data_IF_050471396500
#
_entry.id   IF_050471396500
#
_cell.length_a   1.000
_cell.length_b   1.000
_cell.length_c   1.000
_cell.angle_alpha   90.00
_cell.angle_beta   90.00
_cell.angle_gamma   90.00
#
_symmetry.space_group_name_H-M   'P 1'
#
loop_
_entity.id
_entity.type
_entity.pdbx_description
1 polymer ?
#
# COMPACT_ATOMS: atom_id res chain seq x y z
N UNK A 1 -11.99 22.07 -8.56
CA UNK A 1 -12.05 20.96 -7.99
C UNK A 1 -12.46 19.64 -8.33
N UNK A 2 -12.38 18.50 -9.70
CA UNK A 2 -12.81 17.85 -10.06
C UNK A 2 -12.66 16.76 -8.47
N UNK A 3 -14.85 15.93 -8.23
CA UNK A 3 -14.73 15.25 -7.11
C UNK A 3 -14.58 13.94 -7.82
N UNK A 4 -13.50 13.29 -8.02
CA UNK A 4 -13.28 12.10 -8.11
C UNK A 4 -14.10 10.77 -6.99
N UNK A 5 -14.58 11.36 -6.39
CA UNK A 5 -15.31 10.34 -6.02
C UNK A 5 -16.69 9.83 -6.86
N UNK A 6 -17.14 10.62 -7.67
CA UNK A 6 -18.30 10.25 -8.63
C UNK A 6 -17.51 9.64 -10.04
N UNK A 7 -16.59 9.59 -10.24
CA UNK A 7 -15.62 9.28 -11.59
C UNK A 7 -16.32 8.11 -11.69
N UNK A 8 -16.63 7.72 -12.82
CA UNK A 8 -17.57 6.52 -13.26
C UNK A 8 -16.66 5.25 -13.60
N UNK A 9 -15.13 6.14 -13.57
CA UNK A 9 -13.81 5.04 -13.93
C UNK A 9 -13.06 4.81 -12.84
N UNK A 10 -13.51 4.65 -11.93
CA UNK A 10 -12.81 4.69 -10.70
C UNK A 10 -12.97 3.06 -9.83
N UNK A 11 -11.51 3.31 -10.03
CA UNK A 11 -10.93 1.69 -9.33
C UNK A 11 -10.64 1.27 -8.13
N UNK A 12 -11.56 1.08 -7.16
CA UNK A 12 -11.56 0.89 -5.50
C UNK A 12 -10.41 0.15 -5.36
N UNK A 13 -9.19 0.20 -4.68
CA UNK A 13 -7.71 -0.37 -3.79
C UNK A 13 -7.88 -0.85 -2.82
N UNK A 14 -8.90 -1.07 -2.03
CA UNK A 14 -9.19 -0.95 -0.98
C UNK A 14 -9.26 -2.82 -0.53
N UNK A 15 -9.55 -3.59 -1.43
CA UNK A 15 -10.34 -5.21 -1.41
C UNK A 15 -8.53 -5.65 -1.19
N UNK A 16 -8.11 -6.23 -0.02
CA UNK A 16 -7.10 -6.64 0.16
C UNK A 16 -7.23 -8.27 -0.08
N UNK A 17 -7.62 -9.07 -1.05
CA UNK A 17 -7.79 -9.87 -1.32
C UNK A 17 -7.44 -10.07 -2.83
N UNK A 18 -7.99 -9.28 -2.93
CA UNK A 18 -7.15 -8.36 -5.05
C UNK A 18 -5.54 -8.22 -4.71
N UNK A 19 -5.13 -8.00 -3.78
CA UNK A 19 -3.19 -8.01 -3.89
C UNK A 19 -2.62 -9.10 -4.09
N UNK A 20 -1.53 -9.03 -4.43
CA UNK A 20 -0.87 -10.31 -4.51
C UNK A 20 1.12 -9.46 -3.98
N UNK A 21 1.91 -10.63 -3.74
CA UNK A 21 3.28 -10.01 -3.58
C UNK A 21 3.70 -9.47 -5.46
N UNK A 22 4.13 -8.48 -5.33
CA UNK A 22 5.04 -7.44 -6.68
C UNK A 22 6.10 -8.53 -6.76
N UNK A 23 6.81 -7.63 -7.81
CA UNK A 23 7.93 -8.21 -8.38
C UNK A 23 8.79 -6.42 -8.29
N UNK A 24 9.76 -7.02 -8.97
CA UNK A 24 10.89 -5.05 -8.97
C UNK A 24 10.02 -4.73 -10.42
N UNK A 25 10.30 -3.49 -10.57
CA UNK A 25 10.14 -2.93 -12.01
C UNK A 25 10.88 -3.72 -13.17
N UNK A 26 10.58 -4.00 -14.46
CA UNK A 26 10.98 -4.04 -15.46
C UNK A 26 11.22 -2.71 -15.75
N UNK A 27 12.54 -3.03 -16.90
CA UNK A 27 12.80 -1.92 -18.02
C UNK A 27 11.01 -1.38 -18.90
N UNK A 28 10.86 0.02 -18.46
CA UNK A 28 9.69 0.65 -18.95
C UNK A 28 10.02 0.12 -20.31
N UNK A 29 8.79 0.06 -21.21
CA UNK A 29 8.49 0.00 -22.75
C UNK A 29 8.86 1.80 -22.77
N UNK A 30 9.75 1.82 -24.67
CA UNK A 30 10.25 3.07 -24.71
C UNK A 30 11.62 3.83 -24.43
N UNK A 31 11.97 3.32 -23.07
CA UNK A 31 13.77 3.36 -21.76
C UNK A 31 14.39 2.99 -22.89
N UNK A 32 15.27 4.48 -23.59
CA UNK A 32 16.17 3.47 -24.53
C UNK A 32 17.76 3.11 -23.46
N UNK A 33 17.82 3.46 -22.35
CA UNK A 33 19.25 3.05 -21.42
C UNK A 33 19.67 1.90 -21.47
N UNK A 34 20.63 1.46 -21.45
CA UNK A 34 21.21 0.51 -21.40
C UNK A 34 21.35 0.01 -19.90
N UNK A 35 19.90 -0.28 -19.61
CA UNK A 35 19.65 -0.68 -17.95
C UNK A 35 18.15 -0.96 -17.27
N UNK A 36 17.72 -1.17 -16.38
CA UNK A 36 16.76 -1.81 -15.77
C UNK A 36 16.88 -0.03 -14.85
N UNK A 37 15.26 -0.33 -14.50
CA UNK A 37 15.09 0.60 -13.75
C UNK A 37 16.01 1.03 -12.57
N UNK A 38 16.46 2.53 -12.22
CA UNK A 38 17.58 2.76 -11.81
C UNK A 38 18.08 2.31 -10.12
N UNK A 39 16.46 2.38 -9.30
CA UNK A 39 17.00 1.86 -8.27
C UNK A 39 16.65 -0.01 -8.03
N UNK A 40 16.40 -1.03 -9.06
CA UNK A 40 16.73 -1.81 -9.64
C UNK A 40 17.66 -2.44 -10.29
N UNK A 41 18.72 -2.51 -10.51
CA UNK A 41 19.37 -2.52 -12.17
C UNK A 41 19.47 -4.36 -12.42
N UNK A 42 19.13 -4.73 -11.84
CA UNK A 42 18.79 -5.91 -11.93
C UNK A 42 17.14 -6.55 -11.92
N UNK A 43 16.71 -5.69 -11.96
CA UNK A 43 15.19 -6.37 -11.64
C UNK A 43 14.67 -6.65 -12.67
N UNK A 44 14.29 -7.81 -12.98
CA UNK A 44 13.20 -8.81 -14.36
C UNK A 44 13.70 -9.07 -14.80
N UNK A 45 15.33 -9.79 -14.69
CA UNK A 45 16.25 -10.40 -15.49
C UNK A 45 15.86 -12.08 -15.50
N UNK A 46 15.42 -12.68 -16.65
CA UNK A 46 14.95 -14.16 -17.23
C UNK A 46 16.28 -14.88 -16.28
N UNK A 47 16.96 -14.78 -16.50
CA UNK A 47 17.82 -15.73 -16.06
C UNK A 47 18.70 -15.55 -14.68
N UNK A 48 18.33 -14.25 -13.80
CA UNK A 48 18.88 -14.05 -12.53
C UNK A 48 17.71 -13.52 -11.69
N UNK A 49 17.43 -14.56 -10.63
CA UNK A 49 16.91 -14.23 -9.41
C UNK A 49 17.43 -13.49 -8.21
N UNK A 50 18.59 -12.89 -8.30
CA UNK A 50 19.37 -12.23 -7.31
C UNK A 50 18.77 -10.90 -6.82
N UNK A 51 17.58 -10.21 -7.95
CA UNK A 51 17.01 -8.87 -7.44
C UNK A 51 15.83 -9.22 -6.33
N UNK A 52 15.67 -10.60 -6.16
CA UNK A 52 15.34 -11.36 -4.59
C UNK A 52 16.07 -11.25 -3.78
N UNK A 53 17.13 -11.04 -3.99
CA UNK A 53 17.95 -10.98 -2.27
C UNK A 53 17.75 -9.70 -1.77
N UNK A 54 17.11 -9.21 -2.22
CA UNK A 54 16.97 -7.52 -1.30
C UNK A 54 15.38 -7.88 -1.11
N UNK A 55 14.30 -8.44 -0.91
CA UNK A 55 13.32 -8.63 -0.93
C UNK A 55 12.94 -9.38 0.41
N UNK A 56 12.04 -7.86 1.24
CA UNK A 56 12.14 -8.55 2.59
C UNK A 56 10.53 -8.41 2.86
N UNK A 57 10.08 -9.14 3.95
CA UNK A 57 8.66 -9.86 4.55
C UNK A 57 8.00 -8.11 4.49
N UNK A 58 6.29 -8.39 3.56
CA UNK A 58 5.36 -7.02 3.52
C UNK A 58 4.30 -8.08 3.71
N UNK A 59 3.44 -7.21 4.55
CA UNK A 59 1.77 -8.00 4.77
C UNK A 59 0.77 -7.12 4.65
N UNK A 60 -0.11 -7.23 4.18
CA UNK A 60 -1.04 -6.19 4.05
C UNK A 60 -2.44 -6.87 4.38
N UNK A 61 -3.28 -5.62 5.02
CA UNK A 61 -4.48 -6.14 5.45
C UNK A 61 -5.00 -4.81 5.96
N UNK A 62 -7.03 -5.49 6.49
CA UNK A 62 -7.25 -4.14 7.14
C UNK A 62 -7.32 -4.28 8.38
N UNK A 63 -7.33 -3.68 9.64
CA UNK A 63 -7.20 -3.74 11.14
C UNK A 63 -8.58 -4.02 11.13
N UNK A 64 -8.97 -5.48 12.14
CA UNK A 64 -10.04 -5.67 12.67
C UNK A 64 -10.51 -4.78 13.20
N UNK A 65 -11.88 -3.99 13.08
CA UNK A 65 -12.74 -2.97 13.60
C UNK A 65 -12.80 -3.37 15.65
N UNK A 66 -12.83 -4.59 15.83
CA UNK A 66 -12.35 -4.97 17.31
C UNK A 66 -11.48 -4.45 18.01
N UNK A 67 -10.19 -4.08 17.42
CA UNK A 67 -9.09 -3.55 17.81
C UNK A 67 -9.78 -2.04 18.19
N UNK A 68 -10.45 -1.57 17.51
CA UNK A 68 -11.42 -0.47 17.96
C UNK A 68 -12.36 -0.64 18.91
N UNK A 69 -12.63 -1.00 19.51
CA UNK A 69 -13.05 -1.38 20.58
C UNK A 69 -15.01 -1.52 20.15
N UNK A 70 -15.77 -1.31 18.05
CA UNK A 70 -16.49 -2.05 18.05
C UNK A 70 -17.19 -3.45 18.17
N UNK A 71 -18.06 -3.79 19.13
CA UNK A 71 -18.38 -4.76 19.53
C UNK A 71 -18.01 -5.10 20.58
N UNK A 72 -17.55 -4.21 21.44
CA UNK A 72 -16.92 -4.58 23.14
C UNK A 72 -15.37 -3.64 23.61
N UNK A 73 -15.12 -4.38 24.44
CA UNK A 73 -13.70 -3.56 24.72
C UNK A 73 -12.78 -3.91 23.85
N UNK A 74 -12.18 -2.65 23.31
CA UNK A 74 -10.70 -3.33 22.55
C UNK A 74 -9.43 -3.65 23.43
N UNK A 75 -8.83 -4.44 22.96
CA UNK A 75 -7.56 -5.03 23.21
C UNK A 75 -6.43 -4.16 23.41
N UNK A 76 -6.80 -2.89 22.97
CA UNK A 76 -5.58 -1.91 22.69
C UNK A 76 -6.17 -0.36 23.72
N UNK A 77 -5.29 0.31 24.39
CA UNK A 77 -5.65 1.61 24.99
C UNK A 77 -6.04 2.82 23.89
N UNK A 78 -6.71 3.83 24.80
CA UNK A 78 -6.79 4.83 23.84
C UNK A 78 -5.67 5.68 23.42
N UNK A 79 -4.60 5.36 24.08
CA UNK A 79 -3.23 5.89 23.71
C UNK A 79 -2.49 5.47 22.40
N UNK A 80 -2.70 3.93 22.19
CA UNK A 80 -2.46 2.77 21.47
C UNK A 80 -2.96 3.40 20.24
N UNK A 81 -4.07 3.55 20.42
CA UNK A 81 -5.37 4.14 19.46
C UNK A 81 -5.09 5.23 18.71
N UNK A 82 -4.63 6.01 19.42
CA UNK A 82 -4.10 7.68 19.03
C UNK A 82 -3.04 7.03 18.09
N UNK A 83 -2.20 6.30 18.28
CA UNK A 83 -0.83 6.61 17.18
C UNK A 83 -1.56 6.59 15.88
N UNK A 84 -0.29 7.45 15.39
CA UNK A 84 -0.49 7.21 13.54
C UNK A 84 -0.43 6.08 12.96
N UNK A 85 0.21 4.88 13.70
CA UNK A 85 0.07 3.78 13.18
C UNK A 85 -0.91 2.79 12.93
N UNK A 86 -2.15 3.27 14.18
CA UNK A 86 -3.39 2.00 14.20
C UNK A 86 -4.56 3.04 14.38
N UNK A 87 -4.57 4.16 14.04
CA UNK A 87 -5.91 4.89 14.28
C UNK A 87 -7.02 5.22 13.38
N UNK A 88 -7.91 5.31 13.72
CA UNK A 88 -9.21 5.29 12.69
C UNK A 88 -9.06 6.33 11.98
N UNK A 89 -9.21 6.24 11.12
CA UNK A 89 -9.75 7.44 10.60
C UNK A 89 -11.46 8.08 9.93
N UNK A 90 -11.44 9.38 10.33
CA UNK A 90 -12.81 9.65 10.38
C UNK A 90 -13.19 10.37 8.92
N UNK A 91 -14.30 9.87 8.28
CA UNK A 91 -14.93 10.63 7.30
C UNK A 91 -14.46 12.22 6.94
N UNK A 92 -14.22 12.38 7.93
CA UNK A 92 -14.71 14.45 7.93
C UNK A 92 -13.33 14.61 7.98
N UNK A 93 -12.29 13.46 8.42
CA UNK A 93 -10.75 14.25 8.51
C UNK A 93 -10.64 14.68 6.83
N UNK A 94 -10.71 13.59 6.09
CA UNK A 94 -10.82 13.80 4.52
C UNK A 94 -11.09 14.72 3.72
N UNK A 95 -12.54 14.69 3.97
CA UNK A 95 -13.87 15.18 3.30
C UNK A 95 -14.44 15.73 4.02
N UNK A 96 -14.21 17.37 4.62
CA UNK A 96 -14.98 18.18 5.68
C UNK A 96 -15.75 18.28 5.42
N UNK A 97 -16.17 18.64 4.01
CA UNK A 97 -17.17 19.16 3.34
C UNK A 97 -18.58 18.03 3.27
N UNK A 98 -18.22 17.30 3.26
CA UNK A 98 -19.10 15.60 3.06
C UNK A 98 -20.29 15.74 4.79
N UNK A 99 -20.99 15.80 4.35
CA UNK A 99 -22.39 15.78 5.71
C UNK A 99 -22.75 14.05 6.00
N UNK A 100 -22.43 13.58 6.97
CA UNK A 100 -22.24 12.24 7.48
C UNK A 100 -23.47 12.36 8.19
N UNK A 101 -24.86 11.52 7.72
CA UNK A 101 -25.86 11.62 8.36
C UNK A 101 -25.89 10.26 9.86
N UNK A 102 -26.70 11.22 10.75
CA UNK A 102 -26.97 10.62 12.29
C UNK A 102 -26.90 9.32 12.07
N UNK A 103 -25.95 8.65 13.13
CA UNK A 103 -26.61 6.39 12.60
C UNK A 103 -25.18 6.15 11.28
N UNK A 104 -24.36 7.20 10.62
CA UNK A 104 -24.06 6.64 9.10
C UNK A 104 -22.31 5.75 10.09
N UNK A 105 -21.55 5.14 9.88
CA UNK A 105 -20.66 4.56 10.05
C UNK A 105 -19.36 5.86 9.19
N UNK A 106 -19.27 6.24 10.16
CA UNK A 106 -18.27 8.22 10.02
C UNK A 106 -16.95 7.29 9.54
N UNK A 107 -16.56 6.33 9.58
CA UNK A 107 -14.97 6.20 10.12
C UNK A 107 -15.11 5.32 7.87
N UNK A 108 -13.82 5.54 7.21
CA UNK A 108 -13.47 4.75 6.29
C UNK A 108 -12.74 3.65 6.90
N UNK A 109 -12.37 2.60 5.91
CA UNK A 109 -11.39 1.32 5.47
C UNK A 109 -10.31 1.83 5.02
N UNK A 110 -9.50 1.14 5.89
CA UNK A 110 -7.69 1.73 4.91
C UNK A 110 -7.35 0.16 4.32
N UNK A 111 -6.42 0.25 3.14
CA UNK A 111 -5.40 -0.60 3.27
C UNK A 111 -4.22 -0.50 4.19
N UNK A 112 -3.91 -1.50 5.04
CA UNK A 112 -3.02 -1.33 5.81
C UNK A 112 -1.74 -2.01 5.66
N UNK A 113 -0.47 -1.30 5.29
CA UNK A 113 0.47 -2.71 4.80
C UNK A 113 1.48 -2.19 6.15
N UNK A 114 2.53 -3.04 6.71
CA UNK A 114 3.57 -4.00 7.37
C UNK A 114 4.57 -4.26 6.43
N UNK A 115 5.65 -3.22 6.94
CA UNK A 115 7.22 -3.84 6.31
C UNK A 115 8.26 -3.82 6.88
N UNK A 116 8.54 -5.45 6.97
CA UNK A 116 9.88 -5.82 8.38
C UNK A 116 10.89 -5.67 7.67
N UNK A 117 12.04 -4.54 8.04
CA UNK A 117 13.03 -4.95 6.58
C UNK A 117 14.15 -5.56 7.23
N UNK A 118 13.91 -6.43 8.59
CA UNK A 118 15.14 -7.34 9.41
C UNK A 118 14.61 -8.96 8.76
N UNK A 119 13.43 -9.02 7.56
CA UNK A 119 13.16 -10.14 8.01
C UNK A 119 13.18 -10.73 6.22
N UNK A 120 13.36 -11.94 6.04
CA UNK A 120 13.26 -12.10 4.56
C UNK A 120 11.97 -12.51 4.11
N UNK A 121 11.35 -11.80 2.94
CA UNK A 121 10.59 -11.77 2.34
C UNK A 121 10.68 -13.53 1.17
N UNK A 122 9.50 -13.71 0.76
CA UNK A 122 9.14 -14.65 -0.12
C UNK A 122 9.94 -14.41 -1.17
N UNK A 123 10.73 -15.79 -1.71
CA UNK A 123 12.16 -16.26 -2.99
C UNK A 123 13.08 -15.43 -2.38
N UNK A 124 13.12 -14.75 -1.47
CA UNK A 124 14.69 -14.48 -0.36
C UNK A 124 15.25 -15.54 0.07
N UNK A 125 16.36 -16.07 -0.76
CA UNK A 125 17.30 -17.28 -0.45
C UNK A 125 18.49 -16.73 0.36
N UNK A 126 18.46 -15.63 0.22
CA UNK A 126 20.39 -15.39 0.72
C UNK A 126 20.15 -15.00 2.20
N UNK A 127 21.05 -16.11 3.09
CA UNK A 127 20.56 -16.14 4.48
C UNK A 127 21.04 -14.74 5.38
N UNK A 128 22.28 -14.13 4.68
CA UNK A 128 23.16 -12.85 4.87
C UNK A 128 22.56 -11.09 4.28
N UNK A 129 21.76 -11.53 3.76
CA UNK A 129 21.72 -10.04 2.88
C UNK A 129 20.73 -8.94 4.39
N UNK A 130 22.02 -8.40 4.63
CA UNK A 130 22.00 -6.74 4.86
C UNK A 130 21.95 -5.83 3.80
N UNK A 131 20.90 -6.23 2.94
CA UNK A 131 21.89 -5.33 1.82
C UNK A 131 20.58 -4.12 2.23
N UNK A 132 20.84 -2.90 1.80
CA UNK A 132 21.02 -1.44 1.60
C UNK A 132 19.48 -1.32 0.81
N UNK A 133 19.69 -2.25 0.28
CA UNK A 133 18.41 -1.42 -1.04
C UNK A 133 17.10 -2.55 -0.54
N UNK A 134 16.38 -2.65 0.91
CA UNK A 134 15.58 -3.21 0.82
C UNK A 134 14.43 -3.44 0.61
N UNK A 135 13.60 -3.94 0.11
CA UNK A 135 12.22 -3.95 -0.84
C UNK A 135 10.83 -4.41 -0.66
N UNK A 136 10.14 -4.23 -0.72
CA UNK A 136 8.36 -5.35 -0.84
C UNK A 136 7.72 -4.13 -1.42
N UNK A 137 7.12 -5.50 -2.05
CA UNK A 137 6.13 -4.53 -3.53
C UNK A 137 4.92 -5.77 -3.27
N UNK A 138 3.59 -5.02 -4.03
CA UNK A 138 2.13 -5.57 -4.09
C UNK A 138 1.64 -5.37 -5.04
N UNK A 139 1.11 -6.08 -6.20
CA UNK A 139 0.71 -5.66 -7.26
C UNK A 139 -0.90 -6.62 -7.28
N UNK A 140 -1.86 -6.12 -8.34
CA UNK A 140 -2.67 -6.50 -8.63
C UNK A 140 -3.42 -6.24 -9.65
N UNK A 141 -4.45 -6.94 -10.46
CA UNK A 141 -4.42 -6.64 -11.70
C UNK A 141 -5.69 -5.64 -11.87
N UNK A 142 -5.74 -5.11 -12.87
CA UNK A 142 -6.81 -3.94 -13.03
C UNK A 142 -7.16 -4.65 -14.30
N UNK A 143 -8.98 -4.26 -14.41
CA UNK A 143 -9.76 -4.83 -15.53
C UNK A 143 -9.61 -4.39 -16.62
N UNK A 144 -8.72 -3.54 -16.70
CA UNK A 144 -8.47 -2.52 -18.34
C UNK A 144 -7.08 -2.62 -18.69
N UNK A 145 -6.79 -3.30 -19.94
CA UNK A 145 -5.94 -3.78 -20.61
C UNK A 145 -4.99 -2.43 -21.03
N UNK A 146 -4.62 -1.33 -20.69
CA UNK A 146 -4.14 -0.20 -20.69
C UNK A 146 -4.80 1.01 -19.69
N UNK A 147 -4.29 1.82 -19.25
CA UNK A 147 -4.79 3.19 -18.28
C UNK A 147 -5.47 4.24 -20.01
N UNK A 148 -4.72 4.80 -20.63
CA UNK A 148 -4.69 5.06 -21.87
C UNK A 148 -6.51 4.95 -22.18
N UNK A 149 -6.58 3.77 -22.08
CA UNK A 149 -7.95 3.02 -23.03
C UNK A 149 -9.28 3.55 -22.06
N UNK A 150 -8.79 3.54 -20.55
CA UNK A 150 -9.39 3.94 -19.65
C UNK A 150 -9.72 5.40 -19.20
N UNK A 151 -8.87 6.16 -19.89
CA UNK A 151 -8.61 7.24 -19.80
C UNK A 151 -8.40 7.73 -18.08
N UNK A 152 -7.45 7.01 -17.75
CA UNK A 152 -7.35 7.18 -16.00
C UNK A 152 -5.66 7.84 -16.16
N UNK A 153 -5.79 9.17 -16.65
CA UNK A 153 -4.20 10.09 -16.18
C UNK A 153 -3.46 10.10 -14.65
N UNK A 154 -4.63 10.07 -13.75
CA UNK A 154 -4.08 10.15 -12.20
C UNK A 154 -3.98 8.70 -11.58
N UNK A 155 -3.54 8.73 -10.21
CA UNK A 155 -3.34 7.87 -9.26
C UNK A 155 -3.33 8.44 -8.33
N UNK A 156 -4.72 9.11 -7.77
CA UNK A 156 -4.93 9.61 -6.22
C UNK A 156 -4.80 8.31 -4.64
N UNK A 157 -4.08 8.78 -3.95
CA UNK A 157 -4.57 8.21 -2.53
C UNK A 157 -4.08 8.76 -1.56
N UNK A 158 -5.23 9.24 -0.17
CA UNK A 158 -4.40 9.36 0.93
C UNK A 158 -3.31 8.32 1.60
N UNK A 159 -2.35 8.48 2.01
CA UNK A 159 -1.37 7.73 2.73
C UNK A 159 -1.36 8.74 4.07
N UNK A 160 -1.18 7.99 5.11
CA UNK A 160 -0.96 7.89 6.50
C UNK A 160 0.53 7.68 7.08
N UNK A 161 0.83 8.76 7.22
CA UNK A 161 2.27 9.04 7.56
C UNK A 161 2.65 8.84 8.75
N UNK A 162 3.04 7.12 9.28
CA UNK A 162 3.70 6.86 10.33
C UNK A 162 4.84 7.87 11.08
N UNK A 163 5.91 8.51 10.47
CA UNK A 163 7.01 9.44 10.79
C UNK A 163 6.36 10.77 10.57
N UNK A 164 5.37 11.00 10.80
CA UNK A 164 5.16 12.84 10.43
C UNK A 164 5.39 13.12 12.08
N UNK A 165 5.70 12.54 12.68
CA UNK A 165 6.40 13.22 14.02
C UNK A 165 7.74 12.76 14.56
N UNK A 166 8.37 12.12 13.61
CA UNK A 166 9.77 11.97 13.64
C UNK A 166 10.02 10.86 14.58
N UNK A 167 9.10 10.28 14.77
CA UNK A 167 9.26 8.68 16.09
C UNK A 167 8.96 7.56 15.18
N UNK A 168 8.73 7.79 14.09
CA UNK A 168 8.72 6.08 13.50
C UNK A 168 10.00 5.31 13.26
#
# INVERSE_FOLDING_TARGET
IDDFEDAQSRISLLDVGSWKFGSTPGKPAGYSASGYHPFFPNGMKNDDLSFNNGRRMLSWYTIDPRFYGMGGSSPLTDQQMSTHMARRIKLKELFDQRDVMAGTNSYISTLDMTFYPQERGPYNVNPNAVDTKNWGAIMRPISVSNFKDSNVEYIEFWMMDPYADGKG
#
